data_IF_912142521349
#
_entry.id   IF_912142521349
#
_cell.length_a   1.000
_cell.length_b   1.000
_cell.length_c   1.000
_cell.angle_alpha   90.00
_cell.angle_beta   90.00
_cell.angle_gamma   90.00
#
_symmetry.space_group_name_H-M   'P 1'
#
loop_
_entity.id
_entity.type
_entity.pdbx_description
1 polymer ?
#
# COMPACT_ATOMS: atom_id res chain seq x y z
N UNK A 1 -12.18 14.54 -3.13
CA UNK A 1 -12.37 13.11 -3.13
C UNK A 1 -12.22 12.05 -2.23
N UNK A 2 -10.63 12.05 -1.72
CA UNK A 2 -10.15 11.33 -0.85
C UNK A 2 -11.09 11.45 0.54
N UNK A 3 -10.83 12.70 0.87
CA UNK A 3 -11.37 13.35 2.24
C UNK A 3 -13.23 12.58 2.54
N UNK A 4 -13.15 13.03 1.78
CA UNK A 4 -15.22 12.48 1.80
C UNK A 4 -15.38 10.99 1.89
N UNK A 5 -14.39 9.63 1.76
CA UNK A 5 -14.41 8.75 1.82
C UNK A 5 -14.10 8.19 3.26
N UNK A 6 -13.18 8.97 3.48
CA UNK A 6 -12.82 8.61 4.91
C UNK A 6 -13.43 9.21 5.69
N UNK A 7 -14.11 10.55 6.06
CA UNK A 7 -15.15 10.55 6.33
C UNK A 7 -16.46 9.88 6.75
N UNK A 8 -16.49 8.91 5.24
CA UNK A 8 -18.12 8.47 5.61
C UNK A 8 -17.16 6.95 6.38
N UNK A 9 -16.16 6.57 5.88
CA UNK A 9 -15.21 5.05 6.61
C UNK A 9 -15.14 5.51 7.81
N UNK A 10 -14.85 6.66 8.66
CA UNK A 10 -14.93 6.76 9.93
C UNK A 10 -16.57 6.82 10.63
N UNK A 11 -17.61 7.56 9.79
CA UNK A 11 -19.25 7.76 10.08
C UNK A 11 -19.18 5.81 10.99
N UNK A 12 -18.70 5.26 9.38
CA UNK A 12 -19.54 3.89 9.74
C UNK A 12 -18.24 3.54 10.79
N UNK A 13 -17.14 3.43 11.09
CA UNK A 13 -17.01 2.70 12.17
C UNK A 13 -16.73 3.06 13.74
N UNK A 14 -17.65 4.74 13.71
CA UNK A 14 -17.77 5.14 14.57
C UNK A 14 -19.80 4.79 15.18
N UNK A 15 -20.04 4.87 13.95
CA UNK A 15 -21.96 4.56 14.22
C UNK A 15 -22.13 2.83 14.29
N UNK A 16 -21.49 2.08 13.28
CA UNK A 16 -21.89 0.53 13.21
C UNK A 16 -21.22 -0.04 13.59
N UNK A 17 -19.51 0.32 13.79
CA UNK A 17 -18.54 -0.87 14.42
C UNK A 17 -18.18 -0.40 16.33
N UNK A 18 -18.72 0.56 16.38
CA UNK A 18 -18.41 0.73 18.14
C UNK A 18 -16.91 1.40 18.28
N UNK A 19 -16.00 1.10 17.01
CA UNK A 19 -14.19 1.12 17.41
C UNK A 19 -14.22 2.73 17.03
N UNK A 20 -13.05 3.25 18.05
CA UNK A 20 -12.74 4.33 17.79
C UNK A 20 -11.28 4.57 17.30
N UNK A 21 -10.97 5.05 16.00
CA UNK A 21 -9.54 4.45 15.26
C UNK A 21 -8.88 5.86 15.65
N UNK A 22 -8.28 5.73 16.90
CA UNK A 22 -7.20 6.82 17.59
C UNK A 22 -6.61 7.78 16.81
N UNK A 23 -5.69 6.95 16.23
CA UNK A 23 -4.10 7.13 15.25
C UNK A 23 -5.08 9.02 14.36
N UNK A 24 -6.32 8.42 14.33
CA UNK A 24 -7.32 9.42 13.00
C UNK A 24 -7.33 10.60 13.73
N UNK A 25 -7.89 10.50 15.26
CA UNK A 25 -8.38 11.91 16.19
C UNK A 25 -7.50 13.38 16.47
N UNK A 26 -6.13 12.59 16.56
CA UNK A 26 -4.66 13.30 16.26
C UNK A 26 -5.02 14.17 15.30
N UNK A 27 -4.88 13.13 14.32
CA UNK A 27 -4.83 13.79 12.82
C UNK A 27 -5.94 14.86 12.40
N UNK A 28 -6.87 14.59 12.82
CA UNK A 28 -8.05 15.45 12.97
C UNK A 28 -8.02 16.43 13.83
N UNK A 29 -7.97 16.82 14.96
CA UNK A 29 -7.09 17.51 15.54
C UNK A 29 -6.07 18.52 14.92
N UNK A 30 -4.71 17.99 14.50
CA UNK A 30 -3.88 18.90 14.14
C UNK A 30 -4.45 19.67 12.67
N UNK A 31 -5.23 18.55 11.85
CA UNK A 31 -5.74 19.24 10.27
C UNK A 31 -6.55 20.53 10.89
N UNK A 32 -7.37 20.59 11.77
CA UNK A 32 -8.23 21.76 12.52
C UNK A 32 -7.37 22.91 13.26
N UNK A 33 -6.58 22.53 13.62
CA UNK A 33 -5.44 23.77 14.50
C UNK A 33 -4.70 24.26 13.80
N UNK A 34 -3.88 23.59 12.85
CA UNK A 34 -3.05 24.08 11.33
C UNK A 34 -3.64 22.98 9.94
N UNK A 35 -4.16 23.94 9.25
CA UNK A 35 -4.91 23.23 8.13
C UNK A 35 -3.27 23.10 7.26
N UNK A 36 -3.65 21.74 6.11
CA UNK A 36 -2.73 21.63 5.37
C UNK A 36 -2.73 22.41 4.31
N UNK A 37 -1.79 22.99 3.21
CA UNK A 37 -1.34 23.98 2.39
C UNK A 37 -2.21 23.47 1.07
N UNK A 38 -3.09 24.09 0.78
CA UNK A 38 -4.05 23.89 -0.06
C UNK A 38 -3.89 24.53 -1.50
N UNK A 39 -4.27 24.56 -2.91
CA UNK A 39 -3.99 24.97 -4.04
C UNK A 39 -5.32 24.85 -4.66
N UNK A 40 -6.16 25.59 -5.32
CA UNK A 40 -7.73 26.14 -5.79
C UNK A 40 -7.09 25.48 -7.38
N UNK A 41 -7.66 24.75 -7.81
CA UNK A 41 -7.64 24.07 -9.21
C UNK A 41 -9.21 23.88 -9.73
N UNK A 42 -9.79 25.19 -10.26
CA UNK A 42 -10.91 25.82 -10.69
C UNK A 42 -11.81 25.79 -9.68
N UNK A 43 -13.08 25.03 -9.74
CA UNK A 43 -14.17 25.01 -8.61
C UNK A 43 -13.59 23.99 -6.90
N UNK A 44 -12.27 23.54 -6.92
CA UNK A 44 -11.85 22.61 -6.38
C UNK A 44 -10.58 22.73 -5.33
N UNK A 45 -10.37 22.57 -4.72
CA UNK A 45 -9.36 22.52 -3.63
C UNK A 45 -8.87 21.63 -3.32
N UNK A 46 -7.47 21.13 -3.96
CA UNK A 46 -6.45 20.39 -3.74
C UNK A 46 -5.14 20.62 -2.50
N UNK A 47 -5.55 19.60 -1.25
CA UNK A 47 -4.72 19.97 0.18
C UNK A 47 -3.39 19.16 -0.39
N UNK A 48 -2.41 19.41 0.05
CA UNK A 48 -1.07 18.42 0.30
C UNK A 48 -1.86 17.78 1.41
N UNK A 49 -1.05 15.98 1.47
CA UNK A 49 -1.23 15.59 2.37
C UNK A 49 -0.50 15.83 3.79
N UNK A 50 -0.93 15.80 4.85
CA UNK A 50 -0.36 15.70 5.87
C UNK A 50 0.20 14.26 6.68
N UNK A 51 1.24 14.51 7.34
CA UNK A 51 1.81 13.28 7.63
C UNK A 51 1.07 12.42 9.16
N UNK A 52 0.58 11.26 9.13
CA UNK A 52 0.03 10.93 10.31
C UNK A 52 1.15 10.53 11.09
N UNK A 53 1.05 10.74 12.12
CA UNK A 53 2.35 10.84 13.25
C UNK A 53 2.13 9.11 13.57
N UNK A 54 3.33 9.07 13.45
CA UNK A 54 3.85 7.68 13.53
C UNK A 54 3.74 7.00 15.34
N UNK A 55 2.83 6.36 15.75
CA UNK A 55 2.91 5.69 16.89
C UNK A 55 3.91 5.10 17.46
N UNK A 56 4.45 4.93 18.65
CA UNK A 56 5.34 4.11 19.22
C UNK A 56 5.39 2.65 19.29
N UNK A 57 3.96 2.58 19.73
CA UNK A 57 3.31 1.51 19.63
C UNK A 57 3.03 1.14 18.47
N UNK A 58 3.94 -0.05 18.11
CA UNK A 58 3.30 -0.99 16.52
C UNK A 58 2.38 -1.75 17.11
N UNK A 59 1.09 -1.67 16.32
CA UNK A 59 0.35 -2.43 16.45
C UNK A 59 0.58 -3.29 15.49
N UNK A 60 -0.10 -5.08 15.82
CA UNK A 60 -0.17 -6.30 15.00
C UNK A 60 -0.63 -5.68 13.70
N UNK A 61 0.58 -6.31 12.61
CA UNK A 61 0.22 -5.74 11.03
C UNK A 61 -1.06 -6.29 11.04
N UNK A 62 -1.96 -5.74 10.60
CA UNK A 62 -3.28 -6.35 9.59
C UNK A 62 -2.79 -5.73 7.88
N UNK A 63 -3.09 -6.91 7.32
CA UNK A 63 -3.59 -6.72 5.78
C UNK A 63 -4.64 -6.15 5.82
N UNK A 64 -4.47 -5.21 4.39
CA UNK A 64 -5.40 -4.47 4.17
C UNK A 64 -5.15 -4.05 2.54
N UNK A 65 -6.37 -3.16 2.08
CA UNK A 65 -6.43 -3.19 0.67
C UNK A 65 -6.31 -4.63 -0.03
N UNK A 66 -7.57 -4.97 -0.29
CA UNK A 66 -8.02 -6.19 -0.92
C UNK A 66 -8.72 -5.67 -2.28
N UNK A 67 -8.48 -4.70 -3.38
CA UNK A 67 -8.75 -3.91 -4.69
C UNK A 67 -7.98 -4.99 -5.42
N UNK A 68 -6.98 -5.62 -5.39
CA UNK A 68 -6.24 -6.40 -6.27
C UNK A 68 -6.27 -7.88 -6.06
N UNK A 69 -7.24 -8.17 -4.83
CA UNK A 69 -7.48 -9.76 -4.35
C UNK A 69 -8.09 -10.43 -5.51
N UNK A 70 -8.06 -11.59 -5.94
CA UNK A 70 -8.79 -12.52 -6.64
C UNK A 70 -9.34 -13.44 -5.67
N UNK A 71 -10.65 -14.67 -6.29
CA UNK A 71 -10.94 -15.22 -5.61
C UNK A 71 -11.42 -16.70 -6.26
N UNK A 72 -11.41 -17.86 -6.44
CA UNK A 72 -12.44 -18.80 -6.69
C UNK A 72 -11.61 -19.67 -8.13
N UNK A 73 -10.72 -19.22 -8.48
CA UNK A 73 -9.63 -20.25 -9.72
C UNK A 73 -8.58 -20.56 -8.75
N UNK A 74 -7.83 -21.85 -9.23
CA UNK A 74 -6.85 -22.61 -8.73
C UNK A 74 -5.11 -22.11 -9.33
N UNK A 75 -5.73 -21.39 -10.50
CA UNK A 75 -5.08 -20.93 -11.30
C UNK A 75 -5.21 -19.50 -11.81
N UNK A 76 -4.47 -18.46 -11.90
CA UNK A 76 -4.70 -17.28 -12.44
C UNK A 76 -3.12 -16.91 -13.40
N UNK A 77 -3.83 -15.56 -14.89
CA UNK A 77 -2.76 -15.06 -15.21
C UNK A 77 -2.80 -14.25 -15.43
N UNK A 78 -2.16 -13.05 -15.62
CA UNK A 78 -1.84 -11.74 -15.96
C UNK A 78 -1.04 -10.94 -14.96
N UNK A 79 -0.54 -9.56 -15.02
CA UNK A 79 0.08 -8.91 -13.98
C UNK A 79 -0.48 -8.51 -12.76
N UNK A 80 0.14 -9.10 -11.56
CA UNK A 80 0.11 -8.70 -10.34
C UNK A 80 1.35 -8.07 -9.39
N UNK A 81 1.70 -7.75 -8.56
CA UNK A 81 2.38 -7.42 -7.84
C UNK A 81 3.23 -6.07 -8.14
N UNK A 82 4.16 -4.97 -7.51
CA UNK A 82 4.59 -4.23 -7.76
C UNK A 82 5.99 -4.90 -8.36
N UNK A 83 6.96 -4.46 -9.36
CA UNK A 83 7.90 -4.78 -9.65
C UNK A 83 8.91 -5.58 -8.91
N UNK A 84 9.89 -4.83 -7.70
CA UNK A 84 10.62 -5.28 -7.08
C UNK A 84 9.83 -6.60 -5.44
N UNK A 85 8.46 -6.70 -5.63
CA UNK A 85 8.12 -7.87 -5.20
C UNK A 85 7.94 -9.04 -5.99
N UNK A 86 7.90 -9.11 -7.23
CA UNK A 86 7.18 -10.02 -8.30
C UNK A 86 7.51 -11.20 -8.14
N UNK A 87 6.99 -12.46 -8.35
CA UNK A 87 7.23 -13.48 -8.28
C UNK A 87 8.05 -14.54 -9.42
N UNK A 88 8.71 -14.79 -9.69
CA UNK A 88 9.08 -15.90 -11.05
C UNK A 88 8.02 -16.00 -11.98
N UNK A 89 7.28 -16.57 -11.48
CA UNK A 89 5.93 -17.26 -12.37
C UNK A 89 5.20 -16.28 -12.78
N UNK A 90 5.25 -15.12 -12.13
CA UNK A 90 4.52 -13.82 -12.76
C UNK A 90 5.31 -12.90 -13.56
N UNK A 91 6.39 -12.78 -14.03
CA UNK A 91 7.58 -12.19 -14.21
C UNK A 91 7.72 -12.68 -15.09
N UNK A 92 7.68 -14.27 -15.47
CA UNK A 92 7.67 -14.85 -16.52
C UNK A 92 6.48 -15.30 -17.27
N UNK A 93 5.34 -14.45 -16.91
CA UNK A 93 4.32 -14.69 -17.71
C UNK A 93 3.52 -15.91 -17.16
N UNK A 94 4.05 -17.07 -16.48
CA UNK A 94 3.56 -18.20 -16.09
C UNK A 94 1.93 -18.15 -15.86
N UNK A 95 1.06 -19.22 -15.42
CA UNK A 95 0.19 -19.46 -14.43
C UNK A 95 0.42 -19.47 -12.66
N UNK A 96 -0.34 -18.52 -12.52
CA UNK A 96 0.86 -18.14 -10.68
C UNK A 96 -1.16 -18.80 -9.87
N UNK A 97 -0.61 -19.07 -8.69
CA UNK A 97 -1.53 -19.48 -7.74
C UNK A 97 -1.13 -18.65 -6.45
N UNK A 98 -1.54 -19.02 -4.91
CA UNK A 98 -1.80 -18.38 -4.09
C UNK A 98 -0.66 -18.12 -3.81
N UNK A 99 0.56 -19.01 -4.05
CA UNK A 99 2.27 -19.11 -3.54
C UNK A 99 2.81 -17.43 -3.87
N UNK A 100 2.45 -16.73 -5.09
CA UNK A 100 3.32 -15.51 -5.11
C UNK A 100 2.79 -14.68 -3.57
N UNK A 101 1.62 -14.78 -2.63
CA UNK A 101 1.83 -14.29 -1.92
C UNK A 101 2.81 -14.33 -0.80
N UNK A 102 3.17 -15.67 -0.33
CA UNK A 102 4.39 -16.44 0.32
C UNK A 102 5.65 -15.66 -0.21
N UNK A 103 5.71 -15.43 -1.69
CA UNK A 103 6.98 -14.69 -2.10
C UNK A 103 6.95 -13.57 -1.82
N UNK A 104 5.59 -12.71 -1.62
CA UNK A 104 5.87 -11.25 -1.20
C UNK A 104 5.95 -10.93 0.20
N UNK A 105 5.84 -12.09 1.18
CA UNK A 105 5.94 -12.03 2.38
C UNK A 105 7.54 -12.48 2.62
N UNK A 106 8.35 -12.99 1.87
CA UNK A 106 9.31 -13.50 2.05
C UNK A 106 10.49 -12.10 1.64
N UNK A 107 10.06 -11.23 0.62
CA UNK A 107 10.53 -10.10 0.17
C UNK A 107 10.44 -8.62 1.06
N UNK A 108 9.25 -8.76 1.94
CA UNK A 108 8.77 -7.98 2.65
C UNK A 108 9.45 -8.11 4.21
N UNK A 109 9.77 -9.10 4.71
CA UNK A 109 10.40 -9.80 5.87
C UNK A 109 12.28 -9.40 5.76
N UNK A 110 12.56 -9.78 4.26
CA UNK A 110 14.13 -9.16 4.11
C UNK A 110 14.09 -7.85 4.36
N UNK A 111 12.97 -6.70 3.41
CA UNK A 111 13.22 -5.35 3.53
C UNK A 111 13.20 -4.63 4.41
N UNK A 112 12.27 -5.46 5.55
CA UNK A 112 12.13 -4.62 7.27
C UNK A 112 13.33 -4.58 8.06
N UNK A 113 14.07 -6.30 7.17
CA UNK A 113 15.56 -5.85 8.32
C UNK A 113 16.54 -4.61 7.29
N UNK A 114 17.92 -3.90 8.44
CA UNK A 114 18.28 -2.94 8.10
C UNK A 114 19.25 -2.99 6.81
N UNK A 115 19.18 -4.23 5.67
CA UNK A 115 20.11 -4.19 4.52
C UNK A 115 19.52 -4.20 2.92
N UNK A 116 18.20 -2.95 2.78
CA UNK A 116 17.71 -2.88 1.69
C UNK A 116 17.05 -3.66 1.04
N UNK A 117 16.70 -3.20 0.18
CA UNK A 117 16.25 -4.23 -0.72
C UNK A 117 16.28 -5.75 -1.22
N UNK A 118 15.36 -6.76 -1.34
CA UNK A 118 16.36 -8.01 -1.55
C UNK A 118 16.12 -7.85 -3.62
N UNK A 119 15.46 -7.29 -3.84
CA UNK A 119 15.31 -6.87 -5.34
C UNK A 119 15.15 -5.89 -5.66
N UNK A 120 15.95 -5.42 -7.07
CA UNK A 120 16.00 -3.77 -7.42
C UNK A 120 15.15 -3.66 -8.32
N UNK A 121 14.91 -4.78 -9.29
CA UNK A 121 14.16 -4.46 -10.03
C UNK A 121 15.08 -3.65 -11.84
N UNK A 122 15.58 -3.30 -11.47
CA UNK A 122 16.22 -1.89 -12.49
C UNK A 122 17.54 -2.25 -13.67
N UNK A 123 17.07 -1.73 -14.57
CA UNK A 123 17.64 -2.01 -15.79
C UNK A 123 19.16 -0.81 -15.55
N UNK A 124 19.86 -0.93 -16.36
CA UNK A 124 21.59 -0.31 -16.40
C UNK A 124 20.85 1.65 -16.38
N UNK A 125 19.69 1.39 -16.88
CA UNK A 125 19.22 2.96 -16.66
C UNK A 125 18.39 3.58 -15.27
N UNK A 126 18.54 2.56 -14.33
CA UNK A 126 17.97 3.01 -13.46
C UNK A 126 16.13 2.99 -13.31
N UNK A 127 15.86 2.18 -14.72
CA UNK A 127 14.42 2.10 -14.78
C UNK A 127 13.79 0.83 -14.50
N UNK A 128 12.43 0.64 -13.97
CA UNK A 128 11.96 -0.95 -13.72
C UNK A 128 12.03 -1.58 -15.04
N UNK A 129 13.02 -3.05 -14.65
CA UNK A 129 12.84 -3.81 -15.93
C UNK A 129 12.41 -5.57 -15.51
N UNK A 130 11.62 -6.02 -15.96
CA UNK A 130 11.26 -7.44 -15.59
C UNK A 130 12.54 -7.87 -15.93
N UNK A 131 14.02 -8.09 -16.67
CA UNK A 131 14.76 -8.92 -17.33
C UNK A 131 15.58 -9.13 -16.39
N UNK A 132 16.04 -7.79 -16.23
CA UNK A 132 16.82 -7.74 -14.67
C UNK A 132 16.03 -8.17 -13.46
N UNK A 133 14.97 -8.20 -13.06
CA UNK A 133 14.92 -8.52 -11.91
C UNK A 133 14.61 -10.57 -11.66
N UNK A 134 15.13 -11.42 -13.27
CA UNK A 134 15.56 -12.47 -13.12
C UNK A 134 16.93 -12.88 -13.22
N UNK A 135 17.34 -11.60 -13.49
CA UNK A 135 18.79 -11.73 -13.36
C UNK A 135 19.64 -12.27 -11.93
N UNK A 136 18.94 -11.25 -10.74
CA UNK A 136 19.14 -11.00 -9.92
C UNK A 136 19.16 -12.68 -8.84
#
# INVERSE_FOLDING_TARGET
MTLLHVLLGLDYLHTEAGIVHTVLADFEEAEKSSPSPGKIVGDGVIYCSRKLTKTKLHGQPILCDFGQARFGSTRYCGDIQPYIYRAPEVLLRMPWDQKVDIWNVGVVAWDLFPKGHLFYARDLMKQNSDANHTAE
#
